data_IF_766573699657
#
_entry.id   IF_766573699657
#
_cell.length_a   1.000
_cell.length_b   1.000
_cell.length_c   1.000
_cell.angle_alpha   90.00
_cell.angle_beta   90.00
_cell.angle_gamma   90.00
#
_symmetry.space_group_name_H-M   'P 1'
#
loop_
_entity.id
_entity.type
_entity.pdbx_description
1 polymer ?
#
# COMPACT_ATOMS: atom_id res chain seq x y z
N UNK A 1 -4.95 2.12 -48.30
CA UNK A 1 -4.27 0.97 -48.12
C UNK A 1 -3.88 1.86 -46.05
N UNK A 2 -5.07 1.71 -45.42
CA UNK A 2 -4.57 2.44 -44.00
C UNK A 2 -3.88 0.65 -43.05
N UNK A 3 -2.33 0.92 -42.51
CA UNK A 3 -2.04 0.32 -41.47
C UNK A 3 -2.81 0.40 -40.42
N UNK A 4 -3.47 -0.53 -39.94
CA UNK A 4 -4.14 -1.18 -38.62
C UNK A 4 -2.75 -1.15 -37.86
N UNK A 5 -2.46 -0.63 -37.06
CA UNK A 5 -1.73 -0.63 -35.56
C UNK A 5 -3.04 -1.35 -34.58
N UNK A 6 -3.54 -1.77 -34.52
CA UNK A 6 -4.54 -2.35 -33.35
C UNK A 6 -4.11 -3.82 -32.61
N UNK A 7 -3.95 -3.47 -30.97
CA UNK A 7 -2.99 -4.10 -30.18
C UNK A 7 -2.04 -3.71 -29.84
N UNK A 8 -1.27 -2.79 -29.27
CA UNK A 8 -0.53 -2.56 -27.90
C UNK A 8 -1.44 -3.48 -26.93
N UNK A 9 -1.27 -4.58 -26.88
CA UNK A 9 -1.51 -4.65 -25.28
C UNK A 9 -0.55 -3.68 -24.18
N UNK A 10 -1.25 -2.87 -24.18
CA UNK A 10 -0.04 -2.31 -22.89
C UNK A 10 -0.63 -2.67 -21.69
N UNK A 11 0.48 -4.08 -21.48
CA UNK A 11 0.89 -4.75 -20.84
C UNK A 11 1.47 -3.64 -19.84
N UNK A 12 1.15 -3.26 -18.80
CA UNK A 12 1.42 -2.16 -17.64
C UNK A 12 2.63 -3.03 -17.13
N UNK A 13 4.32 -2.57 -17.52
CA UNK A 13 4.98 -3.22 -17.37
C UNK A 13 5.23 -3.03 -15.74
N UNK A 14 4.73 -4.23 -14.97
CA UNK A 14 5.57 -4.22 -13.30
C UNK A 14 4.21 -3.38 -12.36
N UNK A 15 3.31 -3.56 -12.27
CA UNK A 15 2.94 -3.12 -11.09
C UNK A 15 2.78 -4.31 -10.36
N UNK A 16 3.63 -4.10 -9.04
CA UNK A 16 4.25 -4.97 -7.87
C UNK A 16 2.90 -4.80 -7.16
N UNK A 17 2.56 -6.45 -6.53
CA UNK A 17 1.61 -7.01 -5.92
C UNK A 17 1.62 -6.15 -4.14
N UNK A 18 0.62 -6.16 -3.35
CA UNK A 18 0.84 -5.95 -2.47
C UNK A 18 1.79 -6.95 -1.91
N UNK A 19 1.98 -7.97 -2.23
CA UNK A 19 2.85 -9.37 -1.65
C UNK A 19 4.19 -8.85 -1.94
N UNK A 20 4.50 -8.38 -3.04
CA UNK A 20 5.76 -7.86 -3.25
C UNK A 20 6.11 -6.35 -2.54
N UNK A 21 5.44 -5.69 -2.21
CA UNK A 21 5.65 -4.80 -0.98
C UNK A 21 5.88 -5.18 0.10
N UNK A 22 4.65 -6.13 0.58
CA UNK A 22 5.43 -5.92 2.10
C UNK A 22 6.72 -7.07 2.23
N UNK A 23 6.97 -7.87 1.18
CA UNK A 23 8.31 -8.53 1.05
C UNK A 23 9.38 -7.53 1.27
N UNK A 24 9.53 -6.34 0.15
CA UNK A 24 10.26 -5.16 0.20
C UNK A 24 10.63 -4.58 1.19
N UNK A 25 9.37 -4.47 2.12
CA UNK A 25 9.17 -3.59 3.21
C UNK A 25 9.79 -4.08 4.68
N UNK A 26 10.24 -5.52 4.66
CA UNK A 26 10.31 -6.69 5.40
C UNK A 26 9.16 -6.80 6.89
N UNK A 27 8.23 -6.84 6.36
CA UNK A 27 6.86 -6.88 6.95
C UNK A 27 6.03 -7.75 6.74
N UNK A 28 6.36 -9.27 5.46
CA UNK A 28 5.89 -9.88 5.35
C UNK A 28 5.26 -11.22 6.52
N UNK A 29 6.02 -11.30 7.15
CA UNK A 29 5.38 -11.89 8.26
C UNK A 29 4.59 -10.96 8.91
N UNK A 30 4.16 -10.20 8.63
CA UNK A 30 2.91 -9.26 9.21
C UNK A 30 1.58 -9.06 8.22
N UNK A 31 1.97 -10.09 6.96
CA UNK A 31 0.60 -9.29 5.88
C UNK A 31 -0.30 -10.17 6.39
N UNK A 32 -0.57 -11.02 6.77
CA UNK A 32 -2.54 -11.71 7.25
C UNK A 32 -2.67 -10.67 8.18
N UNK A 33 -1.77 -10.31 9.26
CA UNK A 33 -2.57 -9.08 10.05
C UNK A 33 -2.78 -8.00 9.22
N UNK A 34 -2.40 -7.46 8.60
CA UNK A 34 -2.51 -6.64 7.36
C UNK A 34 -3.67 -6.68 6.91
N UNK A 35 -3.92 -7.56 6.33
CA UNK A 35 -5.15 -7.87 5.49
C UNK A 35 -6.45 -8.07 6.29
N UNK A 36 -6.20 -8.64 7.29
CA UNK A 36 -7.20 -9.00 8.31
C UNK A 36 -8.19 -7.65 8.77
N UNK A 37 -6.92 -6.73 9.37
CA UNK A 37 -7.14 -5.34 9.29
C UNK A 37 -7.82 -4.27 8.71
N UNK A 38 -7.42 -4.34 7.24
CA UNK A 38 -7.83 -3.75 6.01
C UNK A 38 -8.98 -4.05 5.78
N UNK A 39 -9.39 -5.51 5.98
CA UNK A 39 -10.87 -6.15 5.72
C UNK A 39 -12.05 -5.85 6.68
N UNK A 40 -11.68 -5.72 7.95
CA UNK A 40 -11.87 -5.20 8.88
C UNK A 40 -12.76 -3.96 9.19
N UNK A 41 -11.83 -2.95 8.72
CA UNK A 41 -12.06 -1.57 8.34
C UNK A 41 -12.37 -0.86 6.94
N UNK A 42 -12.54 -1.79 6.10
CA UNK A 42 -12.80 -1.57 4.74
C UNK A 42 -11.93 -0.77 3.62
N UNK A 43 -10.51 -1.18 4.30
CA UNK A 43 -9.54 -0.88 3.27
C UNK A 43 -9.25 -1.52 1.91
N UNK A 44 -8.98 -0.87 0.54
CA UNK A 44 -8.48 -1.76 -0.34
C UNK A 44 -6.84 -1.95 -0.52
N UNK A 45 -6.57 -2.85 -1.64
CA UNK A 45 -5.18 -2.87 -1.32
C UNK A 45 -4.23 -1.94 -2.08
N UNK A 46 -4.74 -0.76 -2.99
CA UNK A 46 -4.29 0.53 -3.11
C UNK A 46 -3.47 1.19 -1.89
N UNK A 47 -4.42 1.41 -0.86
CA UNK A 47 -4.49 1.86 0.45
C UNK A 47 -3.31 1.46 1.30
N UNK A 48 -3.74 -0.25 1.21
CA UNK A 48 -2.82 -1.22 2.04
C UNK A 48 -1.22 -1.06 1.11
N UNK A 49 -0.97 -0.65 -0.01
CA UNK A 49 0.45 -0.61 -0.54
C UNK A 49 1.15 0.41 -0.20
N UNK A 50 -0.08 1.98 0.09
CA UNK A 50 0.85 3.03 0.70
C UNK A 50 1.04 3.48 1.74
N UNK A 51 0.09 2.15 2.82
CA UNK A 51 0.07 2.66 4.09
C UNK A 51 1.32 1.26 4.79
N UNK A 52 1.84 0.72 4.00
CA UNK A 52 3.06 -0.09 4.18
C UNK A 52 4.43 0.45 3.63
N UNK A 53 4.41 1.12 2.88
CA UNK A 53 5.35 2.27 2.77
C UNK A 53 5.94 3.03 3.32
N UNK A 54 4.66 3.73 4.07
CA UNK A 54 4.75 4.87 5.00
C UNK A 54 4.94 3.80 6.46
N UNK A 55 4.74 2.79 6.68
CA UNK A 55 5.46 1.97 7.84
C UNK A 55 6.52 1.93 7.66
N UNK A 56 7.62 1.23 6.82
CA UNK A 56 8.95 0.81 6.35
C UNK A 56 9.38 2.37 6.71
N UNK A 57 8.69 3.66 6.27
CA UNK A 57 9.49 4.34 6.59
C UNK A 57 9.52 4.99 7.69
N UNK A 58 8.94 5.22 8.79
CA UNK A 58 8.60 5.20 10.29
C UNK A 58 9.12 3.99 10.61
N UNK A 59 9.43 2.75 10.49
CA UNK A 59 10.33 1.92 11.09
C UNK A 59 12.31 2.33 10.99
N UNK A 60 12.29 2.66 9.76
CA UNK A 60 13.77 3.16 9.45
C UNK A 60 14.42 4.36 10.54
N UNK A 61 12.97 5.11 10.64
CA UNK A 61 13.25 6.49 11.85
C UNK A 61 13.31 6.24 13.51
N UNK A 62 12.13 5.35 13.30
CA UNK A 62 11.68 4.78 14.74
C UNK A 62 11.22 3.41 14.88
N UNK A 63 12.65 2.42 14.85
CA UNK A 63 12.11 1.53 15.09
C UNK A 63 11.36 0.81 16.43
N UNK A 64 10.39 -0.16 16.79
CA UNK A 64 10.32 -0.67 18.00
C UNK A 64 11.04 -1.18 18.90
N UNK A 65 11.11 -0.84 19.74
CA UNK A 65 12.37 -1.66 21.24
C UNK A 65 11.43 -2.62 21.81
N UNK A 66 9.97 -3.08 21.38
CA UNK A 66 9.73 -4.54 22.88
C UNK A 66 8.90 -5.31 21.20
N UNK A 67 7.82 -4.97 20.93
CA UNK A 67 6.93 -5.47 20.33
C UNK A 67 6.72 -5.14 18.95
N UNK A 68 7.40 -5.36 18.12
CA UNK A 68 6.98 -5.18 16.99
C UNK A 68 5.79 -5.58 15.93
N UNK A 69 4.89 -6.15 16.51
CA UNK A 69 3.53 -6.87 15.42
C UNK A 69 2.73 -6.23 16.68
N UNK A 70 2.60 -5.45 17.49
CA UNK A 70 1.80 -4.45 18.28
C UNK A 70 2.34 -2.91 17.83
N UNK A 71 3.40 -2.71 17.65
CA UNK A 71 3.98 -1.60 16.98
C UNK A 71 3.28 -0.99 16.05
N UNK A 72 3.17 -2.57 14.88
CA UNK A 72 3.15 -2.53 13.41
C UNK A 72 1.47 -2.42 13.35
N UNK A 73 0.65 -2.97 14.08
CA UNK A 73 -0.82 -3.01 14.22
C UNK A 73 -1.37 -1.41 14.43
N UNK A 74 -0.92 -1.03 15.00
CA UNK A 74 -1.01 0.71 15.76
C UNK A 74 -0.30 1.89 14.37
N UNK A 75 0.89 1.42 14.23
CA UNK A 75 0.95 2.06 12.99
C UNK A 75 0.63 1.83 11.27
N UNK A 76 0.18 0.60 11.48
CA UNK A 76 -0.33 0.36 10.02
C UNK A 76 -1.78 0.92 9.88
N UNK A 77 -2.26 0.95 11.47
CA UNK A 77 -3.72 1.09 11.59
C UNK A 77 -3.68 3.04 10.91
N UNK A 78 -2.82 3.64 11.46
CA UNK A 78 -2.81 5.29 11.41
C UNK A 78 -2.46 5.48 10.05
N UNK A 79 -1.45 4.39 9.05
CA UNK A 79 -1.21 4.81 7.54
C UNK A 79 -2.27 4.32 6.89
N UNK A 80 -3.08 3.61 7.89
CA UNK A 80 -4.13 3.12 6.15
C UNK A 80 -5.27 4.90 5.98
N UNK A 81 -5.27 5.53 7.37
CA UNK A 81 -6.24 6.27 7.28
C UNK A 81 -5.88 7.27 6.74
N UNK A 82 -4.38 7.74 6.70
CA UNK A 82 -3.41 8.85 6.32
C UNK A 82 -3.25 8.62 4.75
N UNK A 83 -3.47 7.42 4.08
CA UNK A 83 -2.82 6.74 2.97
C UNK A 83 -4.34 6.69 2.17
N UNK A 84 -5.65 6.56 2.47
CA UNK A 84 -7.07 7.28 2.03
C UNK A 84 -6.86 8.60 2.17
N UNK A 85 -6.94 9.18 3.02
CA UNK A 85 -6.99 11.00 2.96
C UNK A 85 -6.30 11.45 1.29
N UNK A 86 -4.96 11.15 1.40
CA UNK A 86 -3.85 11.56 0.75
C UNK A 86 -4.61 10.57 -0.95
N UNK A 87 -5.18 9.79 -0.97
CA UNK A 87 -5.64 9.18 -2.01
C UNK A 87 -7.03 9.55 -3.20
N UNK A 88 -7.82 9.85 -1.28
CA UNK A 88 -8.91 10.70 -1.99
C UNK A 88 -8.42 12.47 -2.44
N UNK A 89 -7.68 12.74 -1.89
CA UNK A 89 -7.26 14.41 -2.21
C UNK A 89 -6.47 14.80 -3.42
N UNK A 90 -5.54 13.65 -3.82
CA UNK A 90 -5.34 13.42 -4.83
C UNK A 90 -6.31 13.48 -6.46
N UNK A 91 -7.26 12.29 -6.06
CA UNK A 91 -8.40 11.89 -6.72
C UNK A 91 -9.49 13.77 -7.27
N UNK A 92 -9.45 14.10 -5.86
CA UNK A 92 -10.28 15.83 -5.77
C UNK A 92 -9.31 16.73 -7.22
N UNK A 93 -7.93 16.56 -6.66
CA UNK A 93 -7.23 17.25 -7.70
C UNK A 93 -7.07 16.91 -8.71
N UNK A 94 -7.42 16.36 -9.40
CA UNK A 94 -7.51 15.35 -11.04
C UNK A 94 -8.21 15.73 -11.53
N UNK A 95 -10.03 15.92 -10.60
CA UNK A 95 -10.83 15.99 -11.07
C UNK A 95 -11.74 17.10 -11.46
N UNK A 96 -10.72 18.04 -10.76
CA UNK A 96 -11.01 20.03 -10.77
C UNK A 96 -10.45 20.48 -11.90
#
# INVERSE_FOLDING_TARGET
MSKQLTNLNFDQPNRRSLHDYFISTGFYDLLPTALKLAERLGYEEREMIEAICKVSDKFYQYPPTKNRTAWFKKVFEEKLYESRSDILAFEVRIKS
#
